data_IF_635722792814
#
_entry.id   IF_635722792814
#
_cell.length_a   1.000
_cell.length_b   1.000
_cell.length_c   1.000
_cell.angle_alpha   90.00
_cell.angle_beta   90.00
_cell.angle_gamma   90.00
#
_symmetry.space_group_name_H-M   'P 1'
#
loop_
_entity.id
_entity.type
_entity.pdbx_description
1 polymer ?
#
# COMPACT_ATOMS: atom_id res chain seq x y z
N UNK A 1 -9.75 -30.01 1.03
CA UNK A 1 -8.96 -31.26 0.01
C UNK A 1 -7.21 -31.10 0.69
N UNK A 2 -7.00 -32.33 1.46
CA UNK A 2 -5.78 -32.48 1.28
C UNK A 2 -5.13 -33.18 0.76
N UNK A 3 -4.28 -32.74 0.16
CA UNK A 3 -3.45 -33.72 -0.55
C UNK A 3 -2.72 -34.55 -0.02
N UNK A 4 -2.84 -36.02 0.12
CA UNK A 4 -2.00 -36.73 0.97
C UNK A 4 -1.30 -37.07 -0.37
N UNK A 5 0.41 -36.43 -0.18
CA UNK A 5 1.14 -37.12 -1.12
C UNK A 5 2.10 -37.77 -0.41
N UNK A 6 1.91 -39.33 -1.01
CA UNK A 6 2.11 -40.37 -0.39
C UNK A 6 3.66 -40.57 -0.61
N UNK A 7 5.08 -39.90 0.26
CA UNK A 7 6.11 -39.65 0.42
C UNK A 7 7.04 -41.39 0.13
N UNK A 8 6.42 -41.80 0.54
CA UNK A 8 6.86 -43.48 0.81
C UNK A 8 7.29 -44.15 0.02
N UNK A 9 7.81 -43.89 -0.98
CA UNK A 9 8.50 -44.29 -2.23
C UNK A 9 9.70 -44.00 -2.64
N UNK A 10 9.92 -42.23 -2.03
CA UNK A 10 10.71 -41.72 -2.24
C UNK A 10 12.19 -42.15 -1.64
N UNK A 11 13.65 -42.17 -2.36
CA UNK A 11 14.77 -42.50 -1.65
C UNK A 11 15.36 -41.43 -0.89
N UNK A 12 16.15 -41.62 0.32
CA UNK A 12 16.82 -40.48 0.80
C UNK A 12 17.18 -39.55 0.45
N UNK A 13 17.91 -39.24 -0.77
CA UNK A 13 18.34 -38.23 -1.51
C UNK A 13 17.25 -37.28 -2.77
N UNK A 14 16.42 -38.43 -3.26
CA UNK A 14 15.09 -37.55 -3.58
C UNK A 14 14.24 -36.70 -2.82
N UNK A 15 13.88 -37.03 -1.77
CA UNK A 15 13.77 -36.42 -0.44
C UNK A 15 14.47 -35.46 0.21
N UNK A 16 15.69 -35.45 0.13
CA UNK A 16 16.25 -33.89 0.01
C UNK A 16 16.44 -33.18 -0.59
N UNK A 17 16.65 -33.73 -2.01
CA UNK A 17 15.96 -32.71 -3.15
C UNK A 17 14.57 -32.12 -2.87
N UNK A 18 13.49 -32.47 -2.74
CA UNK A 18 12.08 -31.97 -2.14
C UNK A 18 12.19 -31.41 -1.11
N UNK A 19 13.04 -31.22 -0.40
CA UNK A 19 13.12 -30.58 0.72
C UNK A 19 14.19 -29.41 0.48
N UNK A 20 15.17 -28.98 -0.29
CA UNK A 20 15.69 -28.09 -0.86
C UNK A 20 14.91 -26.84 -1.20
N UNK A 21 13.89 -27.79 -2.29
CA UNK A 21 12.70 -26.86 -2.87
C UNK A 21 11.74 -26.53 -2.56
N UNK A 22 11.17 -27.25 -0.89
CA UNK A 22 10.51 -26.79 -0.19
C UNK A 22 10.77 -25.70 0.63
N UNK A 23 12.28 -25.90 1.00
CA UNK A 23 12.78 -24.49 2.21
C UNK A 23 12.82 -23.01 1.03
N UNK A 24 13.25 -23.55 -0.58
CA UNK A 24 13.19 -22.29 -0.79
C UNK A 24 11.87 -21.66 -1.42
N UNK A 25 10.93 -22.45 -1.34
CA UNK A 25 9.43 -22.04 -1.88
C UNK A 25 8.91 -21.56 -0.95
N UNK A 26 9.22 -21.84 0.82
CA UNK A 26 8.74 -21.29 1.84
C UNK A 26 8.93 -19.79 2.27
N UNK A 27 11.01 -19.89 2.06
CA UNK A 27 11.58 -18.64 1.89
C UNK A 27 10.60 -17.89 0.99
N UNK A 28 10.29 -17.64 -0.44
CA UNK A 28 10.30 -17.15 -1.80
C UNK A 28 8.46 -16.81 -0.83
N UNK A 29 7.74 -17.43 -0.30
CA UNK A 29 6.36 -16.88 0.12
C UNK A 29 6.47 -16.15 1.28
N UNK A 30 7.57 -16.10 2.24
CA UNK A 30 7.76 -15.20 3.47
C UNK A 30 8.15 -13.81 2.81
N UNK A 31 8.68 -13.79 1.81
CA UNK A 31 9.27 -12.29 1.42
C UNK A 31 7.94 -12.14 0.75
N UNK A 32 7.18 -12.37 0.03
CA UNK A 32 6.22 -12.20 -0.48
C UNK A 32 5.23 -12.04 0.34
N UNK A 33 4.85 -12.72 1.47
CA UNK A 33 3.68 -11.83 2.51
C UNK A 33 4.58 -10.89 3.03
N UNK A 34 6.17 -10.38 3.27
CA UNK A 34 5.98 -9.62 4.61
C UNK A 34 6.08 -8.21 3.15
N UNK A 35 6.40 -8.48 2.14
CA UNK A 35 5.85 -7.37 1.08
C UNK A 35 4.90 -6.68 1.23
N UNK A 36 4.20 -7.94 0.76
CA UNK A 36 2.70 -7.51 1.35
C UNK A 36 1.96 -6.64 2.38
N UNK A 37 2.66 -7.25 3.30
CA UNK A 37 2.11 -6.48 4.40
C UNK A 37 2.72 -5.39 4.66
N UNK A 38 4.37 -4.97 4.51
CA UNK A 38 4.73 -3.36 3.94
C UNK A 38 3.36 -2.75 3.83
N UNK A 39 3.14 -3.28 2.33
CA UNK A 39 1.98 -2.12 1.67
C UNK A 39 0.65 -1.64 1.97
N UNK A 40 0.53 -2.94 3.08
CA UNK A 40 -0.77 -2.73 3.91
C UNK A 40 -0.62 -1.55 4.90
N UNK A 41 0.39 -1.64 5.50
CA UNK A 41 1.20 -0.98 6.71
C UNK A 41 1.27 0.52 5.87
N UNK A 42 1.32 0.54 5.16
CA UNK A 42 2.04 2.08 4.47
C UNK A 42 0.75 2.57 3.71
N UNK A 43 -0.03 1.97 3.52
CA UNK A 43 -1.78 2.25 3.12
C UNK A 43 -2.11 2.61 4.66
N UNK A 44 -2.18 2.02 5.67
CA UNK A 44 -3.04 2.21 6.66
C UNK A 44 -2.44 3.74 6.86
N UNK A 45 -1.26 3.97 7.38
CA UNK A 45 -0.60 4.82 7.69
C UNK A 45 -1.33 6.44 6.57
N UNK A 46 -1.47 5.92 5.83
CA UNK A 46 -1.73 7.50 4.78
C UNK A 46 -3.58 7.12 4.99
N UNK A 47 -4.40 6.37 5.69
CA UNK A 47 -5.25 6.20 6.29
C UNK A 47 -5.74 7.09 7.52
N UNK A 48 -4.93 6.99 8.53
CA UNK A 48 -4.84 7.41 9.73
C UNK A 48 -4.55 8.51 9.81
N UNK A 49 -3.40 9.53 8.63
CA UNK A 49 -2.83 10.62 8.77
C UNK A 49 -3.95 11.50 8.14
N UNK A 50 -4.75 10.71 7.61
CA UNK A 50 -5.75 11.96 6.70
C UNK A 50 -7.50 11.61 7.74
N UNK A 51 -7.32 11.48 8.87
CA UNK A 51 -8.62 11.42 9.86
C UNK A 51 -8.58 12.41 10.43
N UNK A 52 -9.23 13.54 10.28
CA UNK A 52 -9.53 14.93 10.76
C UNK A 52 -10.15 14.62 12.61
N UNK A 53 -9.90 15.71 13.63
CA UNK A 53 -10.02 15.77 14.80
C UNK A 53 -11.33 16.47 14.85
N UNK A 54 -11.38 16.76 16.33
CA UNK A 54 -12.93 17.75 16.65
C UNK A 54 -11.83 18.96 16.59
N UNK A 55 -12.63 19.90 15.86
CA UNK A 55 -11.71 21.38 15.67
C UNK A 55 -11.24 21.51 14.17
N UNK A 56 -11.14 20.23 13.93
CA UNK A 56 -10.04 20.89 11.98
C UNK A 56 -11.20 20.99 10.93
N UNK A 57 -10.75 22.39 10.55
CA UNK A 57 -11.26 23.04 9.24
C UNK A 57 -10.76 22.10 7.95
N UNK A 58 -11.58 21.04 7.63
CA UNK A 58 -11.25 20.32 6.48
C UNK A 58 -10.96 21.11 5.00
N UNK A 59 -11.45 22.20 4.96
CA UNK A 59 -10.84 22.99 3.97
C UNK A 59 -9.69 24.06 4.12
N UNK A 60 -9.10 23.98 5.26
CA UNK A 60 -7.81 24.48 5.05
C UNK A 60 -6.87 23.44 5.73
N UNK A 61 -7.13 22.00 5.51
CA UNK A 61 -5.96 20.87 5.92
C UNK A 61 -5.98 20.02 4.79
N UNK A 62 -4.99 19.30 4.37
CA UNK A 62 -5.03 18.47 3.30
C UNK A 62 -5.08 16.97 3.91
N UNK A 63 -6.21 16.57 3.21
CA UNK A 63 -7.09 15.76 3.86
C UNK A 63 -6.00 13.98 3.47
N UNK A 64 -4.62 14.38 3.37
CA UNK A 64 -4.07 13.17 3.77
C UNK A 64 -2.59 12.84 4.65
N UNK A 65 -2.31 14.12 4.59
CA UNK A 65 -0.87 14.88 5.79
C UNK A 65 -1.01 15.25 6.83
N UNK A 66 -2.81 16.15 6.85
CA UNK A 66 -3.00 16.98 7.59
C UNK A 66 -2.07 18.66 7.59
N UNK A 67 -1.24 19.24 6.72
CA UNK A 67 -0.85 19.62 6.31
C UNK A 67 -1.73 21.12 5.82
N UNK A 68 -1.61 22.35 6.81
CA UNK A 68 -2.25 23.50 6.50
C UNK A 68 -1.83 23.94 5.12
N UNK A 69 -2.99 24.48 4.30
CA UNK A 69 -3.03 24.75 2.96
C UNK A 69 -3.37 26.33 3.39
N UNK A 70 -2.17 27.31 2.48
CA UNK A 70 -2.81 28.78 2.98
C UNK A 70 -3.48 28.92 2.06
N UNK A 71 -4.06 30.77 2.17
CA UNK A 71 -5.09 31.43 1.43
C UNK A 71 -4.88 31.82 0.39
N UNK A 72 -3.12 32.02 0.05
CA UNK A 72 -2.51 32.35 -0.94
C UNK A 72 -1.41 31.39 -1.35
N UNK A 73 -1.01 30.86 -1.03
CA UNK A 73 0.17 30.17 -1.51
C UNK A 73 -0.14 27.77 -0.95
N UNK A 74 -0.38 27.06 -1.45
CA UNK A 74 -0.38 26.37 -1.35
C UNK A 74 -1.86 25.95 -0.80
N UNK A 75 -2.55 26.42 -1.53
CA UNK A 75 -4.09 26.64 -1.12
C UNK A 75 -4.59 25.04 -1.32
N UNK A 76 -3.83 23.85 -2.18
CA UNK A 76 -4.47 23.16 -2.30
C UNK A 76 -5.28 22.90 -3.43
N UNK A 77 -5.53 21.79 -3.54
CA UNK A 77 -6.12 20.99 -4.84
C UNK A 77 -7.49 19.97 -4.59
N UNK A 78 -8.52 20.19 -5.32
CA UNK A 78 -9.28 19.07 -5.09
C UNK A 78 -8.81 17.47 -6.13
N UNK A 79 -8.59 16.50 -5.13
CA UNK A 79 -8.48 15.35 -6.03
C UNK A 79 -9.30 15.20 -6.71
N UNK A 80 -9.51 15.27 -8.59
CA UNK A 80 -10.22 14.20 -9.66
C UNK A 80 -10.85 13.34 -8.83
N UNK A 81 -10.04 12.49 -8.08
CA UNK A 81 -11.51 11.00 -8.45
C UNK A 81 -11.92 10.89 -6.67
N UNK A 82 -11.20 11.35 -5.25
CA UNK A 82 -11.95 11.32 -4.29
C UNK A 82 -12.16 12.71 -3.54
N UNK A 83 -12.81 13.57 -4.65
CA UNK A 83 -13.06 15.14 -4.11
C UNK A 83 -12.82 15.61 -2.80
N UNK A 84 -11.29 15.20 -2.38
CA UNK A 84 -10.62 15.56 -0.91
C UNK A 84 -9.50 16.95 -1.49
N UNK A 85 -9.13 17.73 -0.32
CA UNK A 85 -8.07 18.95 -1.01
C UNK A 85 -7.13 18.53 -0.67
N UNK A 86 -5.88 18.58 -1.55
CA UNK A 86 -4.54 18.12 -1.67
C UNK A 86 -3.76 19.45 -1.54
N UNK A 87 -2.49 19.23 -0.64
CA UNK A 87 -1.44 19.49 -0.81
C UNK A 87 -0.51 19.48 -1.84
N UNK A 88 0.45 20.23 -1.88
CA UNK A 88 1.43 19.75 -3.31
C UNK A 88 1.80 18.74 -3.52
N UNK A 89 2.49 18.34 -2.30
CA UNK A 89 3.03 17.21 -2.09
C UNK A 89 2.03 15.89 -1.88
N UNK A 90 1.29 16.10 -1.81
CA UNK A 90 0.16 14.30 -1.97
C UNK A 90 -0.74 14.13 -3.15
N UNK A 91 -0.12 14.98 -4.25
CA UNK A 91 -0.48 14.99 -5.63
C UNK A 91 0.59 13.83 -6.15
N UNK A 92 0.25 13.51 -7.03
CA UNK A 92 0.80 12.38 -7.95
C UNK A 92 0.48 13.15 -9.41
N UNK A 93 1.74 12.73 -10.46
CA UNK A 93 1.21 12.82 -11.58
C UNK A 93 0.80 11.71 -12.66
N UNK A 94 -0.12 11.62 -13.29
CA UNK A 94 -0.07 10.80 -14.27
C UNK A 94 0.63 10.49 -15.67
N UNK A 95 0.29 9.69 -16.38
CA UNK A 95 0.99 9.66 -17.40
C UNK A 95 0.19 9.76 -18.81
N UNK A 96 -1.18 10.22 -18.01
CA UNK A 96 -2.69 10.46 -19.11
C UNK A 96 -2.61 12.10 -19.03
N UNK A 97 -1.35 12.49 -18.58
CA UNK A 97 -1.91 13.74 -17.95
C UNK A 97 -2.89 14.43 -17.25
N UNK A 98 -2.42 15.36 -16.07
CA UNK A 98 -2.77 15.71 -15.08
C UNK A 98 -2.02 15.39 -13.59
N UNK A 99 -3.12 14.91 -12.51
CA UNK A 99 -2.64 14.58 -11.20
C UNK A 99 -3.75 14.04 -10.48
N UNK A 100 -3.33 13.03 -9.36
CA UNK A 100 -4.48 12.41 -8.25
C UNK A 100 -3.58 12.52 -7.00
N UNK A 101 -4.63 12.53 -6.01
CA UNK A 101 -3.94 12.11 -4.58
C UNK A 101 -3.07 10.95 -4.93
N UNK A 102 -2.04 11.10 -3.89
CA UNK A 102 -1.30 9.42 -3.22
C UNK A 102 -2.11 8.34 -3.42
N UNK A 103 -2.95 8.60 -2.29
CA UNK A 103 -3.73 7.55 -2.21
C UNK A 103 -4.98 6.99 -3.06
N UNK A 104 -4.94 7.63 -3.63
CA UNK A 104 -6.07 7.50 -5.10
C UNK A 104 -5.03 7.03 -6.32
N UNK A 105 -3.90 7.20 -6.38
CA UNK A 105 -2.97 6.15 -7.41
C UNK A 105 -2.51 5.16 -6.48
N UNK A 106 -2.35 4.44 -5.64
CA UNK A 106 -2.28 4.09 -4.78
C UNK A 106 -3.48 2.67 -4.92
N UNK A 107 -4.63 3.10 -5.00
CA UNK A 107 -5.75 2.27 -5.08
C UNK A 107 -6.30 2.08 -6.35
N UNK A 108 -5.50 2.18 -7.07
CA UNK A 108 -5.99 2.22 -8.70
C UNK A 108 -5.47 0.51 -8.92
#
# INVERSE_FOLDING_TARGET
MELSLSVDNLSTAEQHQIWEVLQRDQALQNKQYSKINELKNEIQDIRMKGILRDGDDSSRLCARCHSPLGVIFNKGEVCPNCRFKMCKNCRVALFSGGWTCIFCFKNM
#
